data_IF_136269154317
#
_entry.id   IF_136269154317
#
_cell.length_a   1.000
_cell.length_b   1.000
_cell.length_c   1.000
_cell.angle_alpha   90.00
_cell.angle_beta   90.00
_cell.angle_gamma   90.00
#
_symmetry.space_group_name_H-M   'P 1'
#
loop_
_entity.id
_entity.type
_entity.pdbx_description
1 polymer ?
#
# COMPACT_ATOMS: atom_id res chain seq x y z
N UNK A 1 12.86 -2.12 -0.71
CA UNK A 1 12.33 -2.52 -0.15
C UNK A 1 12.27 -3.90 0.98
N UNK A 2 12.80 -5.12 0.14
CA UNK A 2 12.99 -6.29 1.02
C UNK A 2 13.83 -6.56 3.01
N UNK A 3 14.20 -4.67 2.78
CA UNK A 3 14.79 -5.32 4.07
C UNK A 3 13.82 -4.93 4.87
N UNK A 4 12.15 -3.97 4.87
CA UNK A 4 11.51 -3.83 5.88
C UNK A 4 10.76 -5.62 5.84
N UNK A 5 10.27 -5.90 5.03
CA UNK A 5 10.01 -7.15 4.79
C UNK A 5 10.24 -8.29 6.24
N UNK A 6 11.65 -7.98 5.92
CA UNK A 6 12.65 -9.30 6.66
C UNK A 6 12.64 -8.86 7.98
N UNK A 7 12.71 -7.46 8.05
CA UNK A 7 12.79 -6.67 10.19
C UNK A 7 11.11 -7.26 10.70
N UNK A 8 10.12 -6.98 9.50
CA UNK A 8 8.56 -7.27 10.22
C UNK A 8 8.73 -8.81 10.50
N UNK A 9 9.06 -9.67 9.36
CA UNK A 9 9.68 -11.42 9.68
C UNK A 9 9.81 -11.84 10.56
N UNK A 10 11.39 -11.22 11.07
CA UNK A 10 11.83 -11.39 12.00
C UNK A 10 11.53 -11.01 13.49
N UNK A 11 10.76 -9.98 13.41
CA UNK A 11 9.91 -9.39 14.33
C UNK A 11 8.26 -10.24 15.10
N UNK A 12 8.03 -11.29 13.61
CA UNK A 12 6.96 -11.58 14.00
C UNK A 12 6.01 -10.54 13.35
N UNK A 13 5.96 -9.76 12.58
CA UNK A 13 4.76 -8.39 12.27
C UNK A 13 4.37 -9.00 11.28
N UNK A 14 3.20 -9.23 10.54
CA UNK A 14 2.71 -8.70 9.43
C UNK A 14 3.12 -7.59 8.16
N UNK A 15 3.84 -7.86 7.30
CA UNK A 15 4.65 -6.79 6.60
C UNK A 15 3.23 -7.01 5.10
N UNK A 16 2.37 -5.62 4.48
CA UNK A 16 1.82 -5.38 3.15
C UNK A 16 2.52 -4.47 2.54
N UNK A 17 2.83 -5.33 1.09
CA UNK A 17 4.12 -4.56 0.09
C UNK A 17 2.84 -3.98 -0.82
N UNK A 18 2.10 -2.62 -0.63
CA UNK A 18 1.81 -1.31 -1.33
C UNK A 18 2.78 -0.60 -1.99
N UNK A 19 3.98 -0.99 -2.34
CA UNK A 19 4.63 -0.48 -3.02
C UNK A 19 4.41 -0.87 -4.82
N UNK A 20 4.77 -2.22 -4.37
CA UNK A 20 4.69 -2.65 -5.55
C UNK A 20 3.78 -2.77 -6.82
N UNK A 21 2.66 -2.57 -5.92
CA UNK A 21 1.39 -2.27 -7.04
C UNK A 21 0.83 -0.87 -7.46
N UNK A 22 1.51 -0.09 -6.07
CA UNK A 22 1.34 0.99 -6.66
C UNK A 22 2.28 1.90 -7.65
N UNK A 23 3.12 1.48 -7.25
CA UNK A 23 4.02 2.09 -8.95
C UNK A 23 3.92 1.40 -10.17
N UNK A 24 2.75 0.42 -10.11
CA UNK A 24 2.10 0.28 -11.46
C UNK A 24 0.85 1.37 -11.65
N UNK A 25 0.23 1.66 -10.80
CA UNK A 25 -1.06 2.52 -10.56
C UNK A 25 -0.98 3.75 -12.10
N UNK A 26 -1.97 3.72 -12.50
CA UNK A 26 -2.27 4.63 -13.56
C UNK A 26 -2.89 5.66 -12.62
N UNK A 27 -3.62 5.19 -12.03
CA UNK A 27 -4.42 6.49 -10.92
C UNK A 27 -3.65 7.30 -9.90
N UNK A 28 -2.79 5.97 -9.28
CA UNK A 28 -1.86 6.44 -8.16
C UNK A 28 -0.91 8.14 -8.99
N UNK A 29 0.08 7.44 -10.05
CA UNK A 29 0.92 8.51 -10.55
C UNK A 29 0.04 9.53 -11.41
N UNK A 30 -0.86 9.37 -12.04
CA UNK A 30 -1.38 10.50 -12.59
C UNK A 30 -2.12 11.10 -11.66
N UNK A 31 -2.74 11.13 -10.01
CA UNK A 31 -3.23 11.90 -9.08
C UNK A 31 -2.03 12.58 -8.87
N UNK A 32 -0.62 12.28 -8.67
CA UNK A 32 0.54 12.37 -8.05
C UNK A 32 1.21 13.59 -9.33
N UNK A 33 1.05 13.08 -10.43
CA UNK A 33 1.85 13.93 -11.20
C UNK A 33 1.36 15.25 -11.26
N UNK A 34 -0.53 15.56 -11.46
CA UNK A 34 -1.55 16.73 -11.66
C UNK A 34 -1.62 17.38 -9.90
N UNK A 35 -0.92 16.88 -8.89
CA UNK A 35 -1.21 17.96 -7.73
C UNK A 35 -0.13 18.49 -7.69
N UNK A 36 0.53 17.73 -6.52
CA UNK A 36 2.20 18.30 -5.73
C UNK A 36 3.48 17.47 -6.02
N UNK A 37 2.82 16.75 -6.51
CA UNK A 37 4.32 15.67 -7.27
C UNK A 37 4.19 14.62 -5.70
N UNK A 38 3.74 14.51 -4.85
CA UNK A 38 3.77 13.60 -4.15
C UNK A 38 2.64 12.65 -3.47
N UNK A 39 1.19 13.59 -3.22
CA UNK A 39 -0.02 12.78 -2.95
C UNK A 39 -0.83 12.57 -3.91
N UNK A 40 -1.21 11.43 -4.25
CA UNK A 40 -2.59 11.47 -4.99
C UNK A 40 -3.41 12.00 -4.23
N UNK A 41 -4.92 11.80 -4.98
CA UNK A 41 -6.19 12.28 -4.11
C UNK A 41 -7.14 11.07 -4.44
N UNK A 42 -8.53 11.00 -3.71
CA UNK A 42 -9.02 10.21 -3.40
C UNK A 42 -8.97 8.74 -4.19
N UNK A 43 -8.85 9.01 -5.38
CA UNK A 43 -8.71 7.55 -5.84
C UNK A 43 -7.32 6.86 -6.03
N UNK A 44 -6.63 7.51 -6.01
CA UNK A 44 -5.06 6.68 -5.74
C UNK A 44 -5.45 5.89 -4.27
N UNK A 45 -6.11 7.10 -3.23
CA UNK A 45 -5.84 6.41 -1.85
C UNK A 45 -7.04 5.20 -1.35
N UNK A 46 -8.02 5.66 -2.09
CA UNK A 46 -9.11 4.23 -2.84
C UNK A 46 -8.29 3.04 -2.89
N UNK A 47 -7.30 2.76 -3.83
CA UNK A 47 -6.49 1.79 -4.34
C UNK A 47 -5.77 0.93 -2.44
N UNK A 48 -5.16 2.08 -2.42
CA UNK A 48 -4.13 1.47 -0.85
C UNK A 48 -5.43 1.10 0.22
N UNK A 49 -6.70 1.89 -0.08
CA UNK A 49 -7.98 1.20 1.14
C UNK A 49 -7.96 -0.16 0.36
N UNK A 50 -8.65 -0.61 -0.62
CA UNK A 50 -8.52 -1.74 -1.24
C UNK A 50 -7.29 -2.63 -1.16
N UNK A 51 -6.52 -2.34 -0.77
CA UNK A 51 -4.86 -3.51 -0.78
C UNK A 51 -5.15 -3.48 0.65
N UNK A 52 -5.21 -2.56 1.62
CA UNK A 52 -5.32 -3.33 2.72
C UNK A 52 -6.37 -4.04 3.76
N UNK A 53 -8.02 -3.25 2.69
CA UNK A 53 -9.48 -4.29 2.98
C UNK A 53 -9.14 -5.65 2.46
N UNK A 54 -8.48 -5.85 1.72
CA UNK A 54 -7.98 -7.16 1.24
C UNK A 54 -6.76 -8.20 1.52
N UNK A 55 -6.29 -7.32 2.46
CA UNK A 55 -5.18 -8.14 2.66
C UNK A 55 -5.03 -9.15 3.93
N UNK A 56 -4.53 -10.34 4.00
CA UNK A 56 -5.03 -11.41 5.11
C UNK A 56 -5.23 -10.60 6.52
N UNK A 57 -3.85 -10.25 6.83
CA UNK A 57 -3.25 -9.25 8.03
C UNK A 57 -4.29 -8.30 8.76
N UNK A 58 -4.63 -7.80 7.85
CA UNK A 58 -5.91 -6.89 8.33
C UNK A 58 -7.13 -7.87 8.36
N UNK A 59 -7.59 -8.57 7.82
CA UNK A 59 -8.40 -9.39 7.75
C UNK A 59 -8.67 -10.26 9.37
N UNK A 60 -7.67 -10.72 9.33
CA UNK A 60 -7.41 -11.43 10.66
C UNK A 60 -7.55 -11.26 11.84
N UNK A 61 -7.34 -9.35 11.61
CA UNK A 61 -7.29 -8.87 12.87
C UNK A 61 -9.27 -8.69 13.73
N UNK A 62 -9.68 -8.32 12.74
CA UNK A 62 -10.92 -8.40 12.67
C UNK A 62 -11.78 -9.54 13.33
N UNK A 63 -11.40 -10.52 13.43
CA UNK A 63 -12.18 -12.32 13.75
C UNK A 63 -11.08 -12.32 14.96
#
# INVERSE_FOLDING_TARGET
MEQFEQICLATNIHYLDIFAPLQKSQTWLQEVADYDGAHPRAAGYQEIANLVQNWSGWQSWLT
#
